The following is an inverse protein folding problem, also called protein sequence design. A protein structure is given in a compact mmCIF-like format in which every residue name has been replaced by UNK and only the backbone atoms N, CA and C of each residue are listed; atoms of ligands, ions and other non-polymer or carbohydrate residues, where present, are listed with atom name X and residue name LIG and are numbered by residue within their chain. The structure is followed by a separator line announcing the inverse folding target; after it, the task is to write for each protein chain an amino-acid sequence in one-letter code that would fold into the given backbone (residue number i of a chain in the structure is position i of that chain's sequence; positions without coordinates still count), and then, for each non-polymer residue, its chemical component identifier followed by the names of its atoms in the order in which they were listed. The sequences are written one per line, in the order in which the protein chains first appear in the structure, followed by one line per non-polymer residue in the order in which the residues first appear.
data_IF_058586516250
#
_entry.id   IF_058586516250
#
_cell.length_a   1.000
_cell.length_b   1.000
_cell.length_c   1.000
_cell.angle_alpha   90.00
_cell.angle_beta   90.00
_cell.angle_gamma   90.00
#
_symmetry.space_group_name_H-M   'P 1'
#
loop_
_entity.id
_entity.type
_entity.pdbx_description
1 polymer ?
#
# COMPACT_ATOMS: atom_id res chain seq x y z
N UNK A 1 45.76 -22.09 -5.49
CA UNK A 1 46.55 -21.49 -4.07
C UNK A 1 45.72 -20.29 -4.06
N UNK A 2 44.83 -19.77 -3.24
CA UNK A 2 44.37 -19.05 -3.12
C UNK A 2 44.64 -17.85 -2.36
N UNK A 3 44.17 -16.65 -2.91
CA UNK A 3 44.01 -15.22 -2.65
C UNK A 3 42.79 -14.28 -3.93
N UNK A 4 42.04 -14.35 -2.84
CA UNK A 4 41.34 -12.83 -1.81
C UNK A 4 41.47 -11.90 -2.85
N UNK A 5 40.71 -10.66 -2.41
CA UNK A 5 39.44 -10.17 -2.99
C UNK A 5 39.57 -9.25 -3.22
N UNK A 6 38.14 -9.12 -3.65
CA UNK A 6 37.38 -7.81 -3.58
C UNK A 6 37.93 -6.87 -5.11
N UNK A 7 37.24 -7.12 -6.09
CA UNK A 7 35.58 -6.01 -6.76
C UNK A 7 35.59 -4.55 -6.60
N UNK A 8 36.15 -4.35 -7.72
CA UNK A 8 34.99 -3.54 -8.58
C UNK A 8 33.69 -2.79 -8.48
N UNK A 9 33.49 -1.74 -8.37
CA UNK A 9 33.89 -1.06 -9.79
C UNK A 9 33.73 0.30 -9.12
N UNK A 10 34.42 1.38 -9.18
CA UNK A 10 34.54 2.21 -10.42
C UNK A 10 33.66 2.14 -11.54
N UNK A 11 32.45 2.90 -11.28
CA UNK A 11 31.96 3.08 -11.74
C UNK A 11 31.40 4.76 -11.63
N UNK A 12 32.53 5.76 -12.42
CA UNK A 12 32.14 7.07 -12.57
C UNK A 12 33.53 7.82 -12.87
N UNK A 13 33.60 7.29 -14.23
CA UNK A 13 34.59 8.02 -15.49
C UNK A 13 34.29 9.40 -15.40
N UNK A 14 35.36 10.11 -15.33
CA UNK A 14 35.50 11.21 -16.15
C UNK A 14 34.54 12.40 -16.36
N UNK A 15 35.34 13.48 -15.13
CA UNK A 15 34.78 14.92 -15.14
C UNK A 15 35.63 15.54 -14.90
N UNK A 16 36.48 16.16 -15.53
CA UNK A 16 37.68 17.16 -15.00
C UNK A 16 37.33 18.13 -13.74
N UNK A 17 38.75 18.65 -13.26
CA UNK A 17 38.70 20.19 -12.42
C UNK A 17 38.01 20.81 -11.52
N UNK A 18 38.65 20.66 -11.10
CA UNK A 18 38.34 21.45 -9.24
C UNK A 18 38.08 22.96 -9.33
N UNK A 19 37.15 23.58 -8.71
CA UNK A 19 37.07 24.98 -8.56
C UNK A 19 36.23 24.88 -7.41
N UNK A 20 37.42 24.82 -6.07
CA UNK A 20 37.03 25.32 -4.43
C UNK A 20 36.00 26.73 -4.83
N UNK A 21 34.57 26.68 -3.94
CA UNK A 21 34.09 28.23 -3.47
C UNK A 21 33.21 27.82 -2.78
N UNK A 22 33.54 28.09 -0.98
CA UNK A 22 33.31 27.75 -0.13
C UNK A 22 32.32 29.10 -0.26
N UNK A 23 31.03 28.17 -0.19
CA UNK A 23 29.84 29.52 0.91
C UNK A 23 28.61 28.68 1.50
N UNK A 24 28.86 29.16 2.75
CA UNK A 24 27.59 29.11 3.61
C UNK A 24 26.60 28.02 3.96
N UNK A 25 26.88 27.20 4.94
CA UNK A 25 26.01 26.73 6.01
C UNK A 25 24.78 27.19 6.19
N UNK A 26 23.36 26.42 5.16
CA UNK A 26 22.37 26.70 5.56
C UNK A 26 22.17 25.27 6.20
N UNK A 27 22.16 24.69 7.43
CA UNK A 27 21.53 23.97 8.06
C UNK A 27 20.27 23.90 8.21
N UNK A 28 19.63 23.97 7.11
CA UNK A 28 18.12 23.33 7.09
C UNK A 28 17.91 22.16 7.68
N UNK A 29 17.55 21.97 8.89
CA UNK A 29 17.24 21.06 9.98
C UNK A 29 15.86 20.36 9.27
N UNK A 30 15.90 20.02 7.97
CA UNK A 30 14.62 19.22 7.73
C UNK A 30 14.98 17.54 8.68
N UNK A 31 14.59 17.94 10.03
CA UNK A 31 14.10 16.52 10.83
C UNK A 31 13.27 15.84 9.72
N UNK A 32 13.80 15.06 9.58
CA UNK A 32 13.17 13.43 9.10
C UNK A 32 11.66 14.01 9.05
N UNK A 33 10.88 14.34 8.62
CA UNK A 33 9.23 14.29 9.11
C UNK A 33 8.88 12.85 8.72
N UNK A 34 8.90 12.12 9.95
CA UNK A 34 8.36 10.86 9.88
C UNK A 34 7.20 11.04 9.81
N UNK A 35 6.91 10.84 8.48
CA UNK A 35 5.58 10.34 7.84
C UNK A 35 5.31 9.08 8.93
N UNK A 36 4.14 9.71 9.42
CA UNK A 36 3.95 8.54 10.54
C UNK A 36 3.01 7.78 9.55
N UNK A 37 3.70 6.52 9.72
CA UNK A 37 3.15 5.42 8.79
C UNK A 37 1.73 5.38 9.20
N UNK A 38 0.78 5.67 9.05
CA UNK A 38 -0.98 5.61 8.45
C UNK A 38 -0.71 4.17 8.54
N UNK A 39 -0.20 2.93 8.98
CA UNK A 39 -0.32 1.47 9.02
C UNK A 39 -1.82 1.22 8.99
N UNK A 40 -2.45 1.16 7.65
CA UNK A 40 -3.75 1.20 6.56
C UNK A 40 -4.14 -0.47 7.33
N UNK A 41 -5.30 -0.23 8.28
CA UNK A 41 -5.31 -1.10 8.58
C UNK A 41 -6.12 -2.00 7.50
N UNK A 42 -5.16 -3.06 7.05
CA UNK A 42 -5.83 -4.04 6.57
C UNK A 42 -5.94 -5.54 6.77
N UNK A 43 -6.85 -6.15 5.69
CA UNK A 43 -7.45 -7.87 6.19
C UNK A 43 -7.66 -8.80 4.88
N UNK A 44 -6.60 -9.34 5.22
CA UNK A 44 -6.99 -10.27 4.10
C UNK A 44 -8.29 -11.23 4.03
N UNK A 45 -8.49 -11.20 2.48
CA UNK A 45 -9.50 -12.36 2.53
C UNK A 45 -9.38 -13.46 1.23
N UNK A 46 -9.28 -14.55 1.76
CA UNK A 46 -9.17 -16.18 1.35
C UNK A 46 -10.66 -16.13 0.40
N UNK A 47 -10.27 -16.51 -1.08
CA UNK A 47 -11.44 -16.39 -1.96
C UNK A 47 -10.90 -17.84 -2.78
N UNK A 48 -10.03 -18.79 -2.06
CA UNK A 48 -9.35 -19.76 -3.05
C UNK A 48 -10.45 -21.04 -3.41
N UNK A 49 -11.29 -20.92 -2.11
CA UNK A 49 -12.54 -22.02 -1.85
C UNK A 49 -13.58 -21.82 -2.91
N UNK A 50 -13.48 -19.95 -3.12
CA UNK A 50 -14.72 -19.76 -4.24
C UNK A 50 -14.48 -20.10 -5.58
N UNK A 51 -15.39 -20.08 -6.19
CA UNK A 51 -15.73 -20.24 -7.93
C UNK A 51 -15.68 -18.87 -8.42
N UNK A 52 -15.24 -17.87 -8.90
CA UNK A 52 -15.43 -16.69 -8.99
C UNK A 52 -15.63 -16.52 -10.70
N UNK A 53 -15.59 -17.56 -11.22
CA UNK A 53 -15.94 -17.68 -12.17
C UNK A 53 -17.81 -17.55 -12.85
N UNK A 54 -18.54 -18.01 -11.54
CA UNK A 54 -19.83 -17.84 -11.28
C UNK A 54 -20.55 -16.83 -10.74
N UNK A 55 -21.54 -16.84 -10.63
CA UNK A 55 -22.59 -15.54 -9.99
C UNK A 55 -22.56 -16.19 -8.52
N UNK A 56 -22.54 -16.62 -8.42
CA UNK A 56 -23.07 -17.67 -6.73
C UNK A 56 -21.37 -17.52 -5.75
N UNK A 57 -20.35 -17.40 -6.39
CA UNK A 57 -18.79 -17.21 -6.15
C UNK A 57 -18.22 -16.11 -5.68
N UNK A 58 -18.70 -15.15 -6.72
CA UNK A 58 -18.43 -13.84 -6.68
C UNK A 58 -19.89 -13.27 -5.84
N UNK A 59 -20.93 -13.44 -5.61
CA UNK A 59 -21.30 -12.73 -4.56
C UNK A 59 -21.27 -13.41 -3.12
N UNK A 60 -20.44 -14.66 -2.95
CA UNK A 60 -20.13 -15.07 -1.55
C UNK A 60 -18.56 -14.10 -1.16
N UNK A 61 -17.76 -13.85 -2.23
CA UNK A 61 -16.84 -13.13 -1.89
C UNK A 61 -17.13 -11.25 -1.73
N UNK A 62 -18.22 -10.87 -2.50
CA UNK A 62 -18.54 -9.48 -2.35
C UNK A 62 -19.14 -9.59 -0.78
N UNK A 63 -20.01 -10.51 0.15
CA UNK A 63 -20.45 -10.71 1.43
C UNK A 63 -19.02 -10.47 2.45
N UNK A 64 -18.33 -11.58 1.96
CA UNK A 64 -16.70 -11.62 2.33
C UNK A 64 -16.13 -10.52 2.49
N UNK A 65 -15.91 -9.63 1.43
CA UNK A 65 -15.13 -8.15 1.36
C UNK A 65 -16.47 -7.37 2.59
N UNK A 66 -17.57 -7.21 2.44
CA UNK A 66 -18.28 -6.56 3.31
C UNK A 66 -18.11 -6.54 4.49
N UNK A 67 -17.96 -8.07 4.84
CA UNK A 67 -17.78 -8.37 6.40
C UNK A 67 -16.19 -7.94 6.68
N UNK A 68 -15.09 -8.33 6.28
CA UNK A 68 -14.06 -7.45 6.40
C UNK A 68 -13.66 -6.23 6.49
N UNK A 69 -14.16 -5.38 5.75
CA UNK A 69 -14.35 -4.25 5.53
C UNK A 69 -15.72 -3.12 6.36
N UNK A 70 -16.17 -3.91 7.09
CA UNK A 70 -16.97 -3.22 8.30
C UNK A 70 -15.72 -3.69 9.66
N UNK A 71 -15.28 -4.84 9.75
CA UNK A 71 -14.36 -4.99 10.71
C UNK A 71 -13.19 -4.16 11.14
N UNK A 72 -12.41 -3.78 9.42
CA UNK A 72 -11.30 -2.63 9.90
C UNK A 72 -11.54 -1.63 9.59
N UNK A 73 -13.01 -1.18 9.10
CA UNK A 73 -13.97 0.10 9.70
C UNK A 73 -14.45 0.80 10.47
N UNK A 74 -14.47 -0.09 11.58
CA UNK A 74 -15.12 -0.25 12.79
C UNK A 74 -14.33 0.70 13.98
N UNK A 75 -14.93 1.85 13.84
CA UNK A 75 -14.38 2.94 14.97
C UNK A 75 -14.67 2.96 16.39
N UNK A 76 -15.89 1.66 16.57
CA UNK A 76 -16.01 1.74 18.17
C UNK A 76 -17.22 3.06 18.67
N UNK A 77 -17.06 4.18 17.51
CA UNK A 77 -17.61 5.20 17.94
C UNK A 77 -19.29 5.39 17.39
N UNK A 78 -20.09 5.67 17.71
CA UNK A 78 -21.55 5.44 18.02
C UNK A 78 -22.12 7.13 17.61
N UNK A 79 -21.57 8.03 16.89
CA UNK A 79 -22.01 9.42 16.74
C UNK A 79 -22.21 9.24 15.30
N UNK A 80 -22.88 10.64 14.63
CA UNK A 80 -23.23 10.56 13.47
C UNK A 80 -22.34 10.73 12.45
N UNK A 81 -21.00 11.36 12.97
CA UNK A 81 -20.32 11.99 12.20
C UNK A 81 -19.21 10.79 11.68
N UNK A 82 -18.73 9.74 13.03
CA UNK A 82 -18.49 8.40 12.73
C UNK A 82 -19.07 7.68 11.87
N UNK A 83 -20.35 7.31 11.95
CA UNK A 83 -21.21 6.73 11.36
C UNK A 83 -20.84 7.02 9.34
N UNK A 84 -21.12 8.28 9.86
CA UNK A 84 -20.73 8.60 7.90
C UNK A 84 -19.41 8.57 7.35
N UNK A 85 -18.19 8.48 8.73
CA UNK A 85 -17.11 8.24 7.97
C UNK A 85 -16.81 6.69 7.76
N UNK A 86 -17.23 5.75 9.10
CA UNK A 86 -17.53 4.58 8.54
C UNK A 86 -17.94 3.96 6.97
N UNK A 87 -19.33 4.66 7.04
CA UNK A 87 -20.05 4.43 5.63
C UNK A 87 -18.79 5.17 4.41
N UNK A 88 -18.32 6.01 4.78
CA UNK A 88 -17.08 6.10 3.14
C UNK A 88 -16.30 5.06 3.41
N UNK A 89 -15.88 4.72 4.45
CA UNK A 89 -14.70 3.81 4.82
C UNK A 89 -14.62 2.73 3.82
N UNK A 90 -16.05 1.69 4.56
CA UNK A 90 -16.63 0.23 3.86
C UNK A 90 -16.44 0.97 2.53
N UNK A 91 -16.99 2.01 1.74
CA UNK A 91 -17.50 1.86 0.47
C UNK A 91 -16.08 1.98 -0.02
N UNK A 92 -15.00 3.05 0.39
CA UNK A 92 -13.89 2.80 -0.37
C UNK A 92 -12.94 1.47 -0.40
N UNK A 93 -13.06 0.73 0.65
CA UNK A 93 -12.69 -0.15 1.17
C UNK A 93 -12.83 -1.45 0.15
N UNK A 94 -14.41 -1.40 -0.35
CA UNK A 94 -14.95 -2.38 -1.14
C UNK A 94 -15.01 -2.24 -2.45
N UNK A 95 -14.87 -0.61 -2.98
CA UNK A 95 -13.94 -0.58 -4.16
C UNK A 95 -12.71 -0.63 -4.50
N UNK A 96 -11.87 -0.57 -3.32
CA UNK A 96 -10.38 -1.20 -3.18
C UNK A 96 -10.06 -2.49 -3.80
N UNK A 97 -10.82 -3.31 -3.13
CA UNK A 97 -11.19 -4.70 -2.94
C UNK A 97 -11.39 -5.38 -4.50
N UNK A 98 -12.38 -4.51 -4.84
CA UNK A 98 -13.27 -4.77 -6.52
C UNK A 98 -11.78 -4.65 -7.61
N UNK A 99 -11.59 -3.40 -7.58
CA UNK A 99 -10.27 -3.23 -8.06
C UNK A 99 -9.12 -4.37 -8.02
N UNK A 100 -8.54 -4.82 -6.84
CA UNK A 100 -7.61 -5.80 -6.64
C UNK A 100 -8.11 -7.13 -7.09
N UNK A 101 -9.16 -7.73 -6.91
CA UNK A 101 -9.84 -8.50 -7.75
C UNK A 101 -10.30 -8.71 -8.86
N UNK A 102 -10.34 -7.57 -9.48
CA UNK A 102 -10.42 -7.55 -10.88
C UNK A 102 -9.00 -7.73 -11.78
N UNK A 103 -8.24 -7.20 -11.14
CA UNK A 103 -6.77 -7.29 -11.22
C UNK A 103 -6.15 -8.88 -10.99
N UNK A 104 -6.37 -9.64 -10.43
CA UNK A 104 -6.16 -11.10 -10.19
C UNK A 104 -7.32 -12.00 -11.15
N UNK A 105 -8.70 -11.18 -11.19
CA UNK A 105 -9.24 -12.51 -11.77
C UNK A 105 -9.89 -11.74 -13.17
N UNK A 106 -9.71 -12.14 -14.18
CA UNK A 106 -9.89 -11.10 -15.92
C UNK A 106 -11.62 -11.56 -15.81
N UNK A 107 -12.18 -12.56 -15.49
CA UNK A 107 -13.38 -12.84 -15.04
C UNK A 107 -14.31 -12.27 -14.30
N UNK A 108 -13.96 -11.65 -13.64
CA UNK A 108 -14.57 -10.41 -12.78
C UNK A 108 -15.24 -9.42 -12.50
N UNK A 109 -16.25 -9.62 -13.49
CA UNK A 109 -17.55 -7.69 -13.63
C UNK A 109 -18.07 -7.50 -12.34
N UNK A 110 -17.89 -7.48 -11.39
CA UNK A 110 -18.38 -6.77 -10.39
C UNK A 110 -19.31 -5.45 -10.20
#
# INVERSE_FOLDING_TARGET
MFTTDSTTGRNFAAGFAAIVFASTCLLAAAGPVEAAEVTAASRAVSYSDLDLAHAPGRAALEMRIKSAARTVCDSGLDNVSARAAETRCVRDAINSAKRNVAAVVPAYQG
#
